data_IF_048631621815
#
_entry.id   IF_048631621815
#
_cell.length_a   1.000
_cell.length_b   1.000
_cell.length_c   1.000
_cell.angle_alpha   90.00
_cell.angle_beta   90.00
_cell.angle_gamma   90.00
#
_symmetry.space_group_name_H-M   'P 1'
#
loop_
_entity.id
_entity.type
_entity.pdbx_description
1 polymer ?
#
# COMPACT_ATOMS: atom_id res chain seq x y z
N UNK A 1 11.47 14.07 17.98
CA UNK A 1 10.70 13.10 16.93
C UNK A 1 11.90 12.48 16.18
N UNK A 2 11.75 11.22 16.77
CA UNK A 2 13.07 10.51 17.14
C UNK A 2 13.36 8.95 15.35
N UNK A 3 13.29 10.02 14.30
CA UNK A 3 13.34 9.19 13.07
C UNK A 3 13.87 10.33 11.97
N UNK A 4 15.16 9.42 11.55
CA UNK A 4 15.34 10.51 10.60
C UNK A 4 15.39 9.76 9.01
N UNK A 5 14.86 10.02 8.43
CA UNK A 5 14.51 9.54 6.58
C UNK A 5 15.46 10.50 5.84
N UNK A 6 16.92 9.57 5.52
CA UNK A 6 17.63 9.76 4.89
C UNK A 6 17.44 10.05 3.14
N UNK A 7 16.96 11.30 2.42
CA UNK A 7 16.59 10.93 1.29
C UNK A 7 17.57 11.25 0.34
N UNK A 8 18.22 9.92 -0.19
CA UNK A 8 19.66 9.66 -1.07
C UNK A 8 19.52 7.96 -1.38
N UNK A 9 20.18 7.64 -2.44
CA UNK A 9 20.24 6.49 -3.06
C UNK A 9 20.18 6.81 -4.58
N UNK A 10 20.30 5.27 -5.18
CA UNK A 10 20.13 5.40 -6.77
C UNK A 10 18.79 4.46 -7.23
N UNK A 11 18.07 4.85 -8.39
CA UNK A 11 16.56 4.41 -8.44
C UNK A 11 15.62 5.58 -7.99
N UNK A 12 14.73 4.44 -7.72
CA UNK A 12 13.18 5.38 -7.37
C UNK A 12 13.93 5.75 -5.99
N UNK A 13 13.46 6.52 -5.05
CA UNK A 13 13.01 6.85 -3.31
C UNK A 13 12.74 5.60 -3.07
N UNK A 14 12.77 4.79 -1.42
CA UNK A 14 11.11 4.04 -1.33
C UNK A 14 10.63 5.30 -0.26
N UNK A 15 9.64 5.25 0.00
CA UNK A 15 8.55 5.94 0.51
C UNK A 15 8.81 5.84 1.84
N UNK A 16 8.87 6.02 3.02
CA UNK A 16 9.30 5.68 4.92
C UNK A 16 8.09 6.54 5.46
N UNK A 17 7.71 7.42 4.78
CA UNK A 17 6.67 8.34 5.19
C UNK A 17 5.55 8.61 4.36
N UNK A 18 4.49 8.35 4.30
CA UNK A 18 3.28 8.78 3.63
C UNK A 18 2.06 9.37 3.70
N UNK A 19 1.10 9.67 3.37
CA UNK A 19 0.05 10.80 4.03
C UNK A 19 -0.70 10.28 2.59
N UNK A 20 -2.21 10.06 2.81
CA UNK A 20 -3.36 9.98 1.78
C UNK A 20 -3.61 11.23 1.62
N UNK A 21 -4.16 11.51 0.41
CA UNK A 21 -5.16 12.39 0.23
C UNK A 21 -6.00 12.75 1.75
N UNK A 22 -6.58 13.77 2.20
CA UNK A 22 -7.82 14.14 2.70
C UNK A 22 -9.20 13.61 2.62
N UNK A 23 -10.16 13.26 3.24
CA UNK A 23 -11.60 12.74 2.51
C UNK A 23 -12.49 13.43 3.44
N UNK A 24 -13.75 13.25 3.18
CA UNK A 24 -14.36 13.94 4.00
C UNK A 24 -15.30 12.34 4.49
N UNK A 25 -15.33 12.43 5.82
CA UNK A 25 -15.82 11.79 7.17
C UNK A 25 -17.13 11.93 7.05
N UNK A 26 -18.28 11.41 8.29
CA UNK A 26 -19.38 11.54 9.36
C UNK A 26 -19.40 13.36 9.55
N UNK A 27 -20.18 13.55 9.87
CA UNK A 27 -20.64 14.31 11.03
C UNK A 27 -19.27 15.58 10.93
N UNK A 28 -18.74 16.80 10.34
CA UNK A 28 -17.85 17.36 9.80
C UNK A 28 -16.67 17.28 10.16
N UNK A 29 -16.46 15.73 9.87
CA UNK A 29 -15.04 15.53 10.24
C UNK A 29 -14.33 14.72 9.08
N UNK A 30 -13.03 14.93 8.87
CA UNK A 30 -12.52 14.08 7.51
C UNK A 30 -11.13 13.42 8.26
N UNK A 31 -10.84 12.52 7.38
CA UNK A 31 -10.60 11.40 7.61
C UNK A 31 -8.79 11.12 6.89
N UNK A 32 -7.81 10.94 7.22
CA UNK A 32 -6.50 11.18 6.75
C UNK A 32 -5.43 9.70 6.86
N UNK A 33 -5.24 8.79 5.89
CA UNK A 33 -4.39 7.89 6.21
C UNK A 33 -2.72 8.25 6.03
N UNK A 34 -1.92 7.51 7.16
CA UNK A 34 -0.80 8.48 7.51
C UNK A 34 -0.20 6.81 8.08
N UNK A 35 1.39 6.37 7.18
CA UNK A 35 1.89 5.56 7.34
C UNK A 35 3.25 5.68 7.29
N UNK A 36 4.17 5.33 8.10
CA UNK A 36 5.58 5.38 9.09
C UNK A 36 6.28 3.89 9.21
N UNK A 37 7.39 4.05 8.24
CA UNK A 37 8.20 2.82 7.46
C UNK A 37 8.95 1.85 9.50
N UNK A 38 8.73 3.13 10.53
CA UNK A 38 8.83 2.61 12.06
C UNK A 38 8.24 2.38 13.11
N UNK A 39 6.89 3.31 12.77
CA UNK A 39 6.14 3.60 14.24
C UNK A 39 4.34 2.85 13.26
N UNK A 40 4.43 2.20 12.39
CA UNK A 40 3.24 1.75 11.76
C UNK A 40 2.46 3.13 11.42
N UNK A 41 0.96 2.91 10.93
CA UNK A 41 0.05 3.59 10.04
C UNK A 41 -1.18 3.60 10.97
N UNK A 42 -2.36 4.01 10.30
CA UNK A 42 -3.12 4.69 10.77
C UNK A 42 -3.94 5.69 9.67
N UNK A 43 -5.19 5.82 10.24
CA UNK A 43 -6.03 6.90 10.16
C UNK A 43 -6.64 7.75 11.39
N UNK A 44 -6.08 9.28 10.94
CA UNK A 44 -6.49 10.36 11.37
C UNK A 44 -7.88 10.79 10.96
N UNK A 45 -8.78 10.92 12.14
CA UNK A 45 -10.07 11.50 12.36
C UNK A 45 -10.03 12.48 12.57
N UNK A 46 -10.43 13.91 11.42
CA UNK A 46 -9.79 15.27 12.15
C UNK A 46 -10.86 16.13 12.18
N UNK A 47 -10.97 17.17 13.12
CA UNK A 47 -11.76 18.18 12.92
C UNK A 47 -11.96 19.25 11.39
N UNK A 48 -12.94 19.15 10.81
CA UNK A 48 -13.13 19.76 9.63
C UNK A 48 -12.54 21.41 9.88
N UNK A 49 -13.28 21.98 11.30
CA UNK A 49 -13.03 23.63 11.38
C UNK A 49 -11.63 23.84 11.60
N UNK A 50 -10.47 22.81 12.35
CA UNK A 50 -9.07 23.31 12.64
C UNK A 50 -8.00 22.15 12.09
N UNK A 51 -8.51 20.69 11.87
CA UNK A 51 -8.27 20.15 11.12
C UNK A 51 -6.78 19.61 12.52
N UNK A 52 -7.35 19.26 13.60
CA UNK A 52 -6.89 18.98 14.91
C UNK A 52 -7.35 17.30 15.20
N UNK A 53 -6.60 16.27 15.45
CA UNK A 53 -6.58 15.24 15.28
C UNK A 53 -7.33 14.47 16.60
N UNK A 54 -8.74 14.34 16.01
CA UNK A 54 -9.62 13.96 16.98
C UNK A 54 -9.66 12.31 17.77
N UNK A 55 -9.13 11.72 16.57
CA UNK A 55 -9.46 9.94 17.08
C UNK A 55 -7.89 9.18 15.54
N UNK A 56 -7.28 8.36 16.52
CA UNK A 56 -6.47 7.76 15.75
C UNK A 56 -7.02 6.40 15.22
N UNK A 57 -7.32 5.48 14.17
CA UNK A 57 -8.02 4.38 14.06
C UNK A 57 -6.86 3.21 13.43
N UNK A 58 -7.44 2.10 13.28
CA UNK A 58 -6.33 1.26 12.61
C UNK A 58 -6.52 1.66 11.29
N UNK A 59 -5.79 1.22 10.06
CA UNK A 59 -5.73 1.27 8.74
C UNK A 59 -6.58 -0.24 8.46
N UNK A 60 -8.02 -0.33 7.93
CA UNK A 60 -8.75 -1.46 7.13
C UNK A 60 -7.38 -2.29 6.31
N UNK A 61 -7.09 -3.36 5.86
CA UNK A 61 -7.05 -3.82 4.69
C UNK A 61 -7.36 -3.32 3.31
N UNK A 62 -6.38 -2.89 2.54
CA UNK A 62 -6.53 -2.47 1.38
C UNK A 62 -7.26 -4.17 0.42
N UNK A 63 -7.04 -4.44 0.73
CA UNK A 63 -7.36 -5.90 0.02
C UNK A 63 -7.84 -7.34 1.46
N UNK A 64 -8.06 -8.38 0.30
CA UNK A 64 -8.49 -9.54 1.57
C UNK A 64 -7.17 -10.21 2.00
N UNK A 65 -7.59 -10.83 3.18
CA UNK A 65 -6.56 -11.37 3.69
C UNK A 65 -5.54 -12.86 2.90
N UNK A 66 -6.50 -13.07 2.64
CA UNK A 66 -6.66 -14.76 1.86
C UNK A 66 -5.71 -14.29 0.37
N UNK A 67 -5.94 -13.22 -0.20
CA UNK A 67 -5.04 -12.99 -1.31
C UNK A 67 -3.48 -12.41 -1.13
N UNK A 68 -3.74 -11.42 -0.12
CA UNK A 68 -2.57 -11.00 0.10
C UNK A 68 -1.30 -11.50 0.96
N UNK A 69 -1.99 -13.08 1.27
CA UNK A 69 -0.74 -14.23 1.40
C UNK A 69 -0.17 -14.54 0.00
N UNK A 70 1.97 -14.82 0.35
CA UNK A 70 2.14 -15.32 -0.83
C UNK A 70 2.08 -16.69 -0.82
N UNK A 71 1.88 -17.12 -2.36
CA UNK A 71 1.73 -18.26 -3.07
C UNK A 71 2.64 -19.35 -3.08
N UNK A 72 3.66 -18.55 -4.08
CA UNK A 72 5.41 -19.10 -4.59
C UNK A 72 5.72 -19.71 -3.27
N UNK A 73 6.64 -21.19 -3.78
CA UNK A 73 7.20 -21.44 -2.62
C UNK A 73 9.01 -20.94 -3.02
N UNK A 74 9.01 -19.96 -3.72
CA UNK A 74 10.03 -19.04 -3.87
C UNK A 74 10.27 -18.54 -2.15
N UNK A 75 11.87 -18.58 -1.92
CA UNK A 75 11.85 -17.52 -0.71
C UNK A 75 12.41 -16.38 -1.47
N UNK A 76 11.68 -15.13 -0.58
CA UNK A 76 11.49 -13.74 0.01
C UNK A 76 10.70 -13.12 -1.04
N UNK A 77 9.92 -13.72 -2.01
CA UNK A 77 8.70 -13.54 -2.78
C UNK A 77 7.65 -12.55 -1.48
N UNK A 78 7.00 -11.77 -2.78
CA UNK A 78 5.98 -10.10 -2.08
C UNK A 78 5.33 -10.74 -3.01
N UNK A 79 3.70 -10.51 -2.20
CA UNK A 79 2.09 -9.76 -3.23
C UNK A 79 2.96 -8.13 -3.66
N UNK A 80 2.28 -7.81 -4.74
CA UNK A 80 2.50 -6.42 -5.22
C UNK A 80 0.88 -6.52 -5.76
N UNK A 81 0.59 -5.46 -5.61
CA UNK A 81 -1.08 -5.16 -6.21
C UNK A 81 -0.52 -3.68 -6.91
N UNK A 82 -1.42 -3.68 -8.17
CA UNK A 82 -1.57 -2.37 -8.67
C UNK A 82 -2.99 -2.22 -8.73
N UNK A 83 -4.00 -1.27 -8.76
CA UNK A 83 -4.68 -0.43 -9.01
C UNK A 83 -5.54 -0.39 -10.90
N UNK A 84 -6.04 -0.75 -11.37
CA UNK A 84 -6.63 -0.26 -12.32
C UNK A 84 -6.44 0.57 -12.77
N UNK A 85 -6.24 1.74 -13.98
CA UNK A 85 -6.53 3.06 -14.31
C UNK A 85 -7.79 3.76 -15.03
N UNK A 86 -8.40 2.97 -15.40
CA UNK A 86 -9.69 2.41 -15.59
C UNK A 86 -11.35 2.58 -14.49
N UNK A 87 -12.40 2.46 -15.35
CA UNK A 87 -13.77 2.62 -14.29
C UNK A 87 -13.92 1.01 -14.63
N UNK A 88 -14.53 0.05 -13.50
CA UNK A 88 -15.15 -0.98 -13.90
C UNK A 88 -16.55 -0.98 -14.46
N UNK A 89 -16.83 0.29 -14.46
CA UNK A 89 -18.59 0.75 -15.04
C UNK A 89 -19.45 0.31 -13.96
N UNK A 90 -19.06 -0.66 -12.76
CA UNK A 90 -19.73 -1.55 -12.28
C UNK A 90 -19.83 -0.66 -10.56
N UNK A 91 -20.65 -0.32 -10.24
CA UNK A 91 -20.88 0.18 -8.79
C UNK A 91 -20.68 -0.62 -7.73
N UNK A 92 -19.61 -0.58 -6.94
CA UNK A 92 -18.66 -1.03 -6.17
C UNK A 92 -17.45 -1.99 -6.55
N UNK A 93 -17.37 -2.01 -7.81
CA UNK A 93 -16.40 -2.93 -8.38
C UNK A 93 -14.99 -2.48 -8.56
N UNK A 94 -13.84 -3.15 -8.34
CA UNK A 94 -12.54 -2.54 -8.83
C UNK A 94 -11.52 -3.69 -9.04
N UNK A 95 -11.10 -3.65 -10.60
CA UNK A 95 -10.01 -4.45 -11.15
C UNK A 95 -8.35 -4.21 -10.27
N UNK A 96 -8.18 -4.97 -9.68
CA UNK A 96 -6.59 -4.87 -9.55
C UNK A 96 -5.43 -5.55 -9.71
N UNK A 97 -4.58 -5.79 -10.53
CA UNK A 97 -3.08 -6.58 -10.73
C UNK A 97 -2.67 -7.41 -9.33
N UNK A 98 -2.62 -8.62 -9.49
CA UNK A 98 -1.82 -9.19 -8.19
C UNK A 98 -0.95 -9.65 -8.65
N UNK A 99 -0.22 -9.96 -8.24
CA UNK A 99 1.55 -10.65 -8.74
C UNK A 99 2.50 -10.95 -7.88
N UNK A 100 3.51 -11.88 -7.78
CA UNK A 100 4.45 -12.21 -6.92
C UNK A 100 6.17 -11.79 -7.50
N UNK A 101 6.42 -11.32 -6.53
CA UNK A 101 8.36 -10.62 -7.08
C UNK A 101 9.01 -10.94 -5.71
N UNK A 102 10.75 -11.35 -6.04
CA UNK A 102 11.34 -10.72 -5.25
C UNK A 102 11.61 -9.17 -4.68
N UNK A 103 11.75 -8.27 -3.87
CA UNK A 103 11.39 -6.91 -3.70
C UNK A 103 12.56 -6.44 -4.41
N UNK A 104 12.36 -4.74 -5.22
CA UNK A 104 13.31 -4.25 -5.32
C UNK A 104 14.22 -3.76 -4.74
N UNK A 105 15.64 -4.72 -6.04
CA UNK A 105 17.14 -4.22 -5.89
C UNK A 105 17.93 -3.30 -5.81
N UNK A 106 16.90 -2.07 -5.99
CA UNK A 106 18.16 -0.61 -6.57
C UNK A 106 18.41 -1.38 -7.81
N UNK A 107 17.89 -1.07 -9.00
CA UNK A 107 18.56 -1.58 -9.89
C UNK A 107 20.34 -2.44 -10.08
N UNK A 108 20.45 -3.19 -9.26
CA UNK A 108 21.18 -4.35 -8.55
C UNK A 108 20.97 -5.77 -9.66
N UNK A 109 21.74 -6.26 -9.82
CA UNK A 109 21.67 -7.56 -10.47
C UNK A 109 21.49 -8.50 -9.04
N UNK A 110 20.75 -9.36 -9.31
CA UNK A 110 20.66 -10.80 -7.99
C UNK A 110 21.60 -11.45 -8.45
N UNK A 111 22.01 -12.23 -7.61
CA UNK A 111 22.85 -13.27 -7.53
C UNK A 111 22.36 -14.86 -7.49
N UNK A 112 22.87 -15.80 -8.37
CA UNK A 112 21.94 -16.90 -8.89
C UNK A 112 21.36 -16.78 -10.56
N UNK A 113 20.16 -17.96 -10.44
CA UNK A 113 19.59 -18.05 -11.13
C UNK A 113 18.09 -16.82 -11.04
N UNK A 114 18.02 -16.44 -12.12
CA UNK A 114 16.40 -15.68 -11.77
C UNK A 114 14.88 -16.50 -10.96
N UNK A 115 14.35 -16.96 -10.09
CA UNK A 115 13.37 -17.28 -9.91
C UNK A 115 12.40 -17.58 -11.22
N UNK A 116 11.89 -18.82 -10.97
CA UNK A 116 10.75 -19.17 -11.46
C UNK A 116 9.57 -18.41 -11.87
N UNK A 117 9.17 -18.27 -13.39
CA UNK A 117 7.37 -17.42 -13.75
C UNK A 117 6.87 -17.90 -12.46
N UNK A 118 6.16 -16.58 -12.01
CA UNK A 118 4.71 -16.98 -11.11
C UNK A 118 3.75 -16.33 -11.98
N UNK A 119 2.06 -16.71 -11.68
CA UNK A 119 1.17 -16.36 -12.14
C UNK A 119 0.98 -14.08 -11.78
N UNK A 120 1.04 -13.55 -13.04
CA UNK A 120 -0.04 -12.41 -13.08
C UNK A 120 -1.36 -12.70 -13.11
N UNK A 121 -2.28 -12.06 -12.29
CA UNK A 121 -3.60 -12.55 -12.44
C UNK A 121 -4.49 -10.84 -12.23
N UNK A 122 -5.61 -10.72 -12.70
CA UNK A 122 -6.35 -9.62 -12.16
C UNK A 122 -7.46 -10.29 -11.59
N UNK A 123 -7.65 -9.59 -10.46
CA UNK A 123 -8.91 -9.81 -9.50
C UNK A 123 -9.62 -8.89 -9.39
N UNK A 124 -10.53 -9.21 -9.81
CA UNK A 124 -12.31 -8.55 -9.44
C UNK A 124 -12.60 -8.28 -8.06
N UNK A 125 -12.22 -7.19 -7.36
CA UNK A 125 -12.80 -7.13 -5.95
C UNK A 125 -14.57 -6.08 -6.45
N UNK A 126 -15.39 -6.41 -5.08
CA UNK A 126 -16.08 -5.97 -4.47
C UNK A 126 -16.21 -5.12 -3.14
N UNK A 127 -16.45 -3.91 -3.08
CA UNK A 127 -16.28 -3.34 -2.31
C UNK A 127 -17.46 -3.68 -1.13
#
# INVERSE_FOLDING_TARGET
WDYHWDFQGRGSIITEISLSSVRPGEEGRLLQSYGHKKYGGGVWVLDESDFSILETRPKEPSYPRELSQVQSEIPGMRVNWSGDSGSSNEQGVRYNLRWETLERNRDRPREGEPPQPTWLEVVKLRN
#
